data_IF_139151851600
#
_entry.id   IF_139151851600
#
_cell.length_a   1.000
_cell.length_b   1.000
_cell.length_c   1.000
_cell.angle_alpha   90.00
_cell.angle_beta   90.00
_cell.angle_gamma   90.00
#
_symmetry.space_group_name_H-M   'P 1'
#
loop_
_entity.id
_entity.type
_entity.pdbx_description
1 polymer ?
#
# COMPACT_ATOMS: atom_id res chain seq x y z
N UNK A 1 19.38 -76.89 -64.00
CA UNK A 1 19.74 -76.38 -65.26
C UNK A 1 19.58 -76.58 -66.41
N UNK A 2 19.29 -75.38 -67.46
CA UNK A 2 18.71 -75.71 -68.66
C UNK A 2 20.17 -76.04 -69.69
N UNK A 3 20.57 -76.87 -70.69
CA UNK A 3 21.29 -77.58 -71.77
C UNK A 3 21.15 -76.70 -72.67
N UNK A 4 21.95 -75.88 -72.87
CA UNK A 4 22.01 -75.09 -74.83
C UNK A 4 22.34 -76.02 -75.55
N UNK A 5 22.09 -76.20 -76.49
CA UNK A 5 22.87 -76.52 -77.62
C UNK A 5 23.75 -75.42 -78.17
N UNK A 6 24.67 -75.91 -79.00
CA UNK A 6 25.53 -74.93 -80.14
C UNK A 6 24.75 -74.47 -80.72
N UNK A 7 24.71 -72.72 -80.94
CA UNK A 7 24.01 -71.90 -81.35
C UNK A 7 22.67 -71.39 -80.96
N UNK A 8 21.63 -72.11 -79.58
CA UNK A 8 21.05 -71.18 -79.34
C UNK A 8 20.93 -70.11 -78.57
N UNK A 9 19.71 -69.18 -78.69
CA UNK A 9 19.82 -68.38 -78.13
C UNK A 9 20.04 -68.03 -76.66
N UNK A 10 20.32 -67.43 -75.76
CA UNK A 10 20.24 -67.81 -74.07
C UNK A 10 19.52 -66.03 -74.11
N UNK A 11 18.20 -66.17 -73.59
CA UNK A 11 17.41 -64.64 -73.28
C UNK A 11 18.11 -63.98 -71.79
N UNK A 12 18.61 -62.99 -71.51
CA UNK A 12 19.02 -62.73 -70.40
C UNK A 12 17.90 -61.11 -69.97
N UNK A 13 16.64 -61.47 -69.44
CA UNK A 13 15.68 -60.46 -69.09
C UNK A 13 15.72 -60.12 -67.97
N UNK A 14 15.61 -58.70 -68.27
CA UNK A 14 15.75 -57.94 -66.75
C UNK A 14 14.03 -57.83 -66.20
N UNK A 15 13.77 -57.11 -65.05
CA UNK A 15 12.32 -57.17 -64.76
C UNK A 15 11.86 -55.06 -64.35
N UNK A 16 11.17 -54.30 -63.92
CA UNK A 16 10.75 -53.36 -63.45
C UNK A 16 11.87 -52.63 -63.04
N UNK A 17 12.89 -53.07 -62.39
CA UNK A 17 13.90 -52.40 -61.40
C UNK A 17 15.49 -52.75 -62.33
N UNK A 18 15.46 -53.94 -62.90
CA UNK A 18 17.11 -54.72 -63.71
C UNK A 18 16.82 -54.53 -65.31
N UNK A 19 17.36 -53.53 -65.55
CA UNK A 19 17.44 -53.37 -67.30
C UNK A 19 18.74 -54.12 -68.00
N UNK A 20 17.87 -54.83 -68.98
CA UNK A 20 18.82 -55.87 -69.91
C UNK A 20 19.12 -55.26 -71.32
N UNK A 21 20.57 -54.56 -71.36
CA UNK A 21 20.26 -54.10 -72.64
C UNK A 21 22.11 -54.79 -73.64
N UNK A 22 21.69 -55.32 -75.02
CA UNK A 22 22.42 -55.92 -76.04
C UNK A 22 23.88 -54.99 -76.34
N UNK A 23 25.42 -55.38 -75.86
CA UNK A 23 26.21 -54.44 -75.80
C UNK A 23 27.62 -55.32 -76.82
N UNK A 24 28.41 -54.76 -77.39
CA UNK A 24 29.42 -55.10 -78.18
C UNK A 24 30.08 -56.09 -77.13
N UNK A 25 29.81 -57.49 -77.17
CA UNK A 25 30.93 -58.42 -76.48
C UNK A 25 29.64 -59.32 -75.34
N UNK A 26 28.64 -58.36 -74.98
CA UNK A 26 27.45 -59.75 -74.25
C UNK A 26 26.55 -58.50 -73.59
N UNK A 27 25.54 -58.70 -72.68
CA UNK A 27 24.58 -58.15 -72.05
C UNK A 27 25.05 -57.30 -71.34
N UNK A 28 24.44 -56.15 -71.12
CA UNK A 28 25.16 -54.92 -70.07
C UNK A 28 23.51 -55.50 -68.80
N UNK A 29 23.89 -55.45 -67.85
CA UNK A 29 22.62 -54.93 -66.99
C UNK A 29 22.82 -53.57 -65.81
N UNK A 30 21.75 -52.70 -65.74
CA UNK A 30 21.94 -51.73 -65.25
C UNK A 30 20.45 -51.68 -64.11
N UNK A 31 20.77 -51.09 -63.65
CA UNK A 31 19.51 -50.46 -62.33
C UNK A 31 18.07 -49.27 -63.33
N UNK A 32 17.26 -49.54 -63.53
CA UNK A 32 16.48 -48.74 -63.53
C UNK A 32 16.51 -47.26 -62.83
N UNK A 33 16.11 -45.83 -63.08
CA UNK A 33 16.45 -44.91 -62.66
C UNK A 33 15.40 -44.81 -60.88
N UNK A 34 13.98 -45.26 -61.38
CA UNK A 34 13.09 -45.47 -60.43
C UNK A 34 13.31 -46.88 -60.25
N UNK A 35 12.87 -47.35 -58.95
CA UNK A 35 13.39 -48.89 -58.39
C UNK A 35 12.08 -49.11 -57.60
N UNK A 36 11.53 -50.17 -57.98
CA UNK A 36 10.26 -50.49 -56.33
C UNK A 36 10.96 -51.59 -55.82
N UNK A 37 10.51 -51.32 -54.54
CA UNK A 37 11.00 -51.90 -53.24
C UNK A 37 10.71 -51.94 -52.01
N UNK A 38 10.40 -53.36 -51.45
CA UNK A 38 9.49 -53.80 -50.18
C UNK A 38 10.62 -52.78 -49.04
N UNK A 39 11.92 -52.67 -49.20
CA UNK A 39 12.96 -51.94 -48.14
C UNK A 39 14.15 -51.64 -49.13
N UNK A 40 14.76 -50.55 -48.57
CA UNK A 40 16.32 -50.34 -48.44
C UNK A 40 16.84 -50.63 -47.40
N UNK A 41 17.88 -51.23 -47.18
CA UNK A 41 18.50 -51.42 -45.63
C UNK A 41 19.97 -50.85 -46.45
N UNK A 42 20.58 -49.72 -45.71
CA UNK A 42 22.10 -49.26 -45.62
C UNK A 42 22.36 -48.90 -44.37
N UNK A 43 23.68 -49.95 -43.81
CA UNK A 43 24.05 -49.92 -42.76
C UNK A 43 22.85 -50.01 -41.35
N UNK A 44 22.94 -48.98 -40.09
CA UNK A 44 21.54 -49.14 -39.78
C UNK A 44 20.49 -48.40 -40.20
N UNK A 45 20.46 -47.59 -41.35
CA UNK A 45 19.36 -46.73 -41.73
C UNK A 45 18.26 -47.75 -42.64
N UNK A 46 16.74 -47.82 -42.42
CA UNK A 46 16.03 -48.91 -43.01
C UNK A 46 14.92 -48.06 -43.08
N UNK A 47 14.91 -47.99 -44.78
CA UNK A 47 13.64 -47.40 -45.51
C UNK A 47 12.67 -48.24 -45.92
N UNK A 48 11.37 -48.30 -45.79
CA UNK A 48 10.26 -49.13 -45.92
C UNK A 48 9.34 -48.68 -46.07
N UNK A 49 7.77 -49.19 -46.57
CA UNK A 49 6.76 -48.63 -46.55
C UNK A 49 5.96 -47.80 -45.34
N UNK A 50 6.58 -47.87 -44.35
CA UNK A 50 6.10 -46.93 -43.18
C UNK A 50 7.11 -46.05 -43.05
N UNK A 51 8.51 -45.22 -43.42
CA UNK A 51 9.27 -44.58 -44.07
C UNK A 51 11.28 -44.54 -43.32
N UNK A 52 11.55 -43.74 -42.85
CA UNK A 52 13.06 -44.16 -42.26
C UNK A 52 13.10 -44.05 -41.07
N UNK A 53 13.84 -45.02 -40.51
CA UNK A 53 14.26 -45.61 -39.23
C UNK A 53 15.31 -46.07 -39.26
N UNK A 54 16.80 -45.18 -38.37
CA UNK A 54 18.08 -45.55 -38.07
C UNK A 54 17.78 -46.41 -36.60
N UNK A 55 18.15 -47.11 -36.60
CA UNK A 55 18.41 -48.45 -35.50
C UNK A 55 19.17 -47.61 -34.21
N UNK A 56 18.39 -47.29 -33.42
CA UNK A 56 19.49 -46.65 -32.37
C UNK A 56 19.61 -44.99 -32.15
N UNK A 57 18.89 -44.58 -33.05
CA UNK A 57 18.82 -43.28 -34.09
C UNK A 57 17.47 -42.54 -33.93
N UNK A 58 17.62 -41.76 -35.00
CA UNK A 58 16.17 -41.07 -35.16
C UNK A 58 15.56 -42.01 -35.89
N UNK A 59 14.02 -41.39 -36.18
CA UNK A 59 13.36 -41.96 -37.25
C UNK A 59 12.29 -41.03 -37.83
N UNK A 60 11.71 -41.20 -39.21
CA UNK A 60 10.54 -40.12 -39.31
C UNK A 60 9.71 -41.50 -40.16
N UNK A 61 9.07 -41.82 -39.54
CA UNK A 61 7.45 -42.76 -39.87
C UNK A 61 6.26 -41.97 -39.81
N UNK A 62 5.06 -42.86 -40.44
CA UNK A 62 3.69 -42.74 -40.47
C UNK A 62 3.09 -42.03 -39.35
N UNK A 63 3.66 -42.10 -38.32
CA UNK A 63 3.12 -41.68 -37.26
C UNK A 63 3.65 -40.28 -36.56
N UNK A 64 4.83 -39.94 -37.18
CA UNK A 64 5.66 -38.72 -36.81
C UNK A 64 7.23 -38.90 -36.92
N UNK A 65 7.76 -37.98 -36.04
CA UNK A 65 9.34 -38.17 -35.80
C UNK A 65 9.36 -37.69 -34.55
N UNK A 66 11.15 -38.83 -34.23
CA UNK A 66 11.06 -39.60 -33.05
C UNK A 66 12.79 -38.54 -33.39
N UNK A 67 12.79 -38.31 -32.58
CA UNK A 67 14.51 -37.72 -32.06
C UNK A 67 16.06 -38.34 -31.46
N UNK A 68 14.85 -39.50 -30.88
CA UNK A 68 15.74 -40.78 -29.98
C UNK A 68 16.54 -39.91 -28.88
N UNK A 69 16.17 -39.52 -28.41
CA UNK A 69 16.73 -38.49 -27.09
C UNK A 69 18.02 -37.65 -27.49
N UNK A 70 17.97 -37.16 -28.67
CA UNK A 70 19.33 -36.17 -29.16
C UNK A 70 18.29 -34.67 -29.45
N UNK A 71 19.24 -33.65 -29.59
CA UNK A 71 18.83 -32.21 -29.65
C UNK A 71 18.36 -32.30 -30.83
N UNK A 72 17.54 -31.43 -31.23
CA UNK A 72 17.37 -31.23 -32.31
C UNK A 72 17.94 -29.80 -32.64
N UNK A 73 18.52 -29.87 -33.45
CA UNK A 73 19.58 -28.04 -34.03
C UNK A 73 19.03 -27.73 -34.97
N UNK A 74 19.53 -25.95 -34.91
CA UNK A 74 19.04 -25.72 -35.90
C UNK A 74 17.69 -25.33 -36.72
N UNK A 75 16.92 -25.15 -35.45
CA UNK A 75 15.33 -24.69 -35.32
C UNK A 75 15.29 -23.09 -35.49
N UNK A 76 14.57 -22.80 -36.58
CA UNK A 76 14.11 -21.53 -36.65
C UNK A 76 13.44 -20.97 -36.05
N UNK A 77 13.17 -19.91 -35.45
CA UNK A 77 12.31 -19.35 -34.79
C UNK A 77 10.66 -19.82 -35.21
N UNK A 78 9.30 -20.48 -34.61
CA UNK A 78 8.17 -20.92 -34.71
C UNK A 78 7.63 -18.94 -34.93
N UNK A 79 6.68 -19.15 -35.61
CA UNK A 79 5.94 -17.80 -36.28
C UNK A 79 4.23 -18.07 -36.01
N UNK A 80 4.01 -19.67 -36.50
CA UNK A 80 2.75 -20.21 -36.32
C UNK A 80 2.35 -20.67 -34.91
N UNK A 81 0.72 -20.96 -35.14
CA UNK A 81 0.54 -22.22 -33.98
C UNK A 81 1.24 -23.21 -33.91
N UNK A 82 1.41 -24.06 -35.08
CA UNK A 82 1.93 -25.38 -35.12
C UNK A 82 3.17 -25.39 -35.58
N UNK A 83 4.23 -24.41 -35.58
CA UNK A 83 5.84 -24.47 -35.28
C UNK A 83 6.33 -24.89 -34.11
N UNK A 84 7.13 -25.62 -34.62
CA UNK A 84 8.12 -25.70 -33.03
C UNK A 84 9.13 -24.53 -32.74
N UNK A 85 8.77 -24.10 -31.13
CA UNK A 85 9.85 -23.64 -30.68
C UNK A 85 11.01 -23.94 -30.73
N UNK A 86 12.40 -23.07 -30.57
CA UNK A 86 13.31 -22.84 -30.47
C UNK A 86 13.39 -22.33 -28.80
N UNK A 87 14.54 -22.65 -28.39
CA UNK A 87 15.31 -22.52 -26.94
C UNK A 87 15.24 -20.67 -27.01
N UNK A 88 15.52 -20.34 -27.94
CA UNK A 88 15.39 -18.65 -27.87
C UNK A 88 14.12 -17.93 -27.76
N UNK A 89 13.37 -18.75 -27.73
CA UNK A 89 11.83 -18.20 -27.65
C UNK A 89 10.79 -18.10 -26.22
N UNK A 90 11.64 -19.49 -25.62
CA UNK A 90 11.15 -19.79 -24.88
C UNK A 90 12.30 -18.98 -23.63
N UNK A 91 13.11 -18.45 -23.48
CA UNK A 91 13.57 -17.75 -23.15
C UNK A 91 13.23 -16.49 -22.86
N UNK A 92 12.91 -15.87 -24.03
CA UNK A 92 11.99 -14.81 -24.16
C UNK A 92 10.78 -14.57 -23.30
N UNK A 93 9.84 -15.60 -23.49
CA UNK A 93 8.83 -16.16 -23.15
C UNK A 93 8.64 -15.91 -21.49
N UNK A 94 9.77 -16.48 -20.92
CA UNK A 94 10.22 -16.87 -19.63
C UNK A 94 10.80 -15.43 -18.88
N UNK A 95 11.46 -14.28 -20.04
CA UNK A 95 11.38 -13.23 -19.09
C UNK A 95 10.34 -12.55 -19.27
N UNK A 96 9.05 -12.75 -20.19
CA UNK A 96 8.01 -11.89 -20.19
C UNK A 96 6.74 -12.29 -19.20
N UNK A 97 7.17 -13.18 -18.84
CA UNK A 97 6.59 -13.54 -17.76
C UNK A 97 6.68 -13.71 -16.17
N UNK A 98 7.72 -12.49 -16.34
CA UNK A 98 8.73 -12.03 -14.83
C UNK A 98 7.23 -10.75 -14.15
N UNK A 99 6.89 -10.80 -13.40
CA UNK A 99 6.14 -9.41 -12.52
C UNK A 99 7.44 -8.38 -12.22
N UNK A 100 7.17 -7.32 -12.40
CA UNK A 100 8.28 -6.47 -11.32
C UNK A 100 7.16 -5.89 -10.49
N UNK A 101 7.71 -5.85 -9.35
CA UNK A 101 6.70 -5.30 -8.03
C UNK A 101 7.43 -4.05 -7.47
N UNK A 102 7.44 -2.62 -8.18
CA UNK A 102 8.05 -1.63 -8.14
C UNK A 102 7.51 -0.60 -6.81
N UNK A 103 8.79 0.09 -5.81
CA UNK A 103 8.22 0.71 -4.65
C UNK A 103 7.69 1.64 -5.47
N UNK A 104 6.10 2.07 -4.90
CA UNK A 104 5.32 3.61 -4.68
C UNK A 104 5.75 4.68 -3.82
N UNK A 105 5.01 5.94 -4.15
CA UNK A 105 5.89 6.36 -2.65
C UNK A 105 4.81 5.59 -1.59
N UNK A 106 5.15 6.26 -0.24
CA UNK A 106 5.03 5.68 1.11
C UNK A 106 5.44 4.32 0.89
N UNK A 107 6.38 3.45 0.24
CA UNK A 107 6.70 2.51 0.38
C UNK A 107 8.47 2.35 0.97
N UNK A 108 8.84 1.73 1.72
CA UNK A 108 9.88 1.94 2.49
C UNK A 108 11.44 1.26 1.48
N UNK A 109 10.85 0.65 1.29
CA UNK A 109 11.40 -0.50 0.05
C UNK A 109 10.47 -2.13 0.05
N UNK A 110 10.71 -2.44 -1.27
CA UNK A 110 10.56 -3.79 -1.76
C UNK A 110 11.22 -4.76 -1.66
N UNK A 111 11.35 -5.86 -0.55
CA UNK A 111 12.51 -6.67 -0.38
C UNK A 111 12.07 -8.10 -1.45
N UNK A 112 13.01 -8.47 -2.13
CA UNK A 112 13.05 -10.06 -3.11
C UNK A 112 13.66 -11.09 -2.01
N UNK A 113 12.97 -12.00 -1.55
CA UNK A 113 13.24 -13.43 -1.27
C UNK A 113 12.90 -14.64 -2.28
N UNK A 114 13.30 -15.93 -1.78
CA UNK A 114 13.25 -16.94 -2.28
C UNK A 114 12.26 -17.38 -1.59
N UNK A 115 10.72 -18.35 -1.86
CA UNK A 115 10.41 -19.24 -1.01
C UNK A 115 10.54 -20.17 -1.07
N UNK A 116 10.53 -21.75 -0.23
CA UNK A 116 10.59 -23.08 0.59
C UNK A 116 10.28 -23.61 -0.93
N UNK A 117 9.72 -23.31 -2.06
CA UNK A 117 9.29 -24.13 -3.22
C UNK A 117 10.09 -23.35 -4.27
N UNK A 118 11.38 -22.61 -4.49
CA UNK A 118 11.71 -21.90 -5.15
C UNK A 118 11.11 -20.45 -6.52
N UNK A 119 9.57 -20.19 -5.58
CA UNK A 119 9.26 -19.15 -6.06
C UNK A 119 9.98 -18.11 -5.54
N UNK A 120 10.03 -16.40 -6.38
CA UNK A 120 10.04 -15.30 -6.17
C UNK A 120 9.21 -14.54 -5.02
N UNK A 121 9.00 -14.13 -3.55
CA UNK A 121 8.56 -13.40 -2.76
C UNK A 121 9.09 -12.36 -2.70
N UNK A 122 8.22 -11.32 -2.70
CA UNK A 122 8.16 -10.09 -2.28
C UNK A 122 7.46 -9.74 -1.05
N UNK A 123 8.38 -8.95 -0.46
CA UNK A 123 7.85 -8.49 0.97
C UNK A 123 8.20 -6.81 0.97
N UNK A 124 6.87 -6.10 0.75
CA UNK A 124 6.92 -4.91 0.42
C UNK A 124 6.53 -3.70 1.52
N UNK A 125 7.22 -3.47 2.43
CA UNK A 125 7.61 -2.61 3.70
C UNK A 125 7.04 -1.10 3.57
N UNK A 126 6.21 -1.27 3.60
CA UNK A 126 5.37 0.60 4.28
C UNK A 126 6.31 1.72 5.24
N UNK A 127 6.36 2.97 4.97
CA UNK A 127 7.14 3.49 5.63
C UNK A 127 5.76 3.71 6.78
N UNK A 128 6.56 3.49 8.12
CA UNK A 128 5.71 3.86 9.43
C UNK A 128 5.34 5.24 9.36
N UNK A 129 3.61 5.57 9.78
CA UNK A 129 3.38 7.09 10.35
C UNK A 129 3.04 6.93 11.91
N UNK A 130 3.44 7.94 12.44
CA UNK A 130 2.93 8.14 13.75
C UNK A 130 2.31 9.10 14.32
N UNK A 131 1.53 9.03 15.03
CA UNK A 131 0.89 10.33 15.72
C UNK A 131 1.05 10.64 17.24
N UNK A 132 1.93 11.73 17.60
CA UNK A 132 1.96 11.38 19.33
C UNK A 132 1.85 12.27 19.70
N UNK A 133 1.45 12.67 21.01
CA UNK A 133 1.66 13.85 22.19
C UNK A 133 2.75 14.42 22.10
N UNK A 134 3.07 15.60 21.90
CA UNK A 134 4.15 16.24 22.64
C UNK A 134 4.57 16.63 23.45
N UNK A 135 3.35 16.30 24.48
CA UNK A 135 3.41 16.43 25.99
C UNK A 135 2.17 16.48 26.48
N UNK A 136 2.09 16.74 27.95
CA UNK A 136 0.68 15.53 28.90
C UNK A 136 -0.58 16.53 28.92
N UNK A 137 -0.25 17.53 27.56
CA UNK A 137 -1.87 18.75 27.41
C UNK A 137 -2.47 18.15 25.99
N UNK A 138 -2.00 17.09 25.31
CA UNK A 138 -2.73 16.63 24.48
C UNK A 138 -2.26 15.31 24.73
N UNK A 139 -4.02 14.04 24.00
CA UNK A 139 -3.90 13.19 23.86
C UNK A 139 -3.70 12.57 22.75
N UNK A 140 -2.97 11.32 22.45
CA UNK A 140 -3.64 10.94 21.29
C UNK A 140 -3.98 9.50 21.28
N UNK A 141 -5.33 9.12 21.15
CA UNK A 141 -5.96 7.81 21.08
C UNK A 141 -6.54 6.76 19.85
N UNK A 142 -5.50 5.76 20.20
CA UNK A 142 -5.95 5.12 18.84
C UNK A 142 -6.99 3.82 18.73
N UNK A 143 -7.52 4.24 17.64
CA UNK A 143 -8.81 2.95 17.46
C UNK A 143 -8.57 2.45 15.65
N UNK A 144 -9.13 1.10 16.19
CA UNK A 144 -9.10 0.82 14.84
C UNK A 144 -10.22 0.47 14.42
N UNK A 145 -10.62 0.90 13.20
CA UNK A 145 -11.41 0.92 11.69
C UNK A 145 -11.84 0.04 10.76
N UNK A 146 -12.54 -0.09 10.22
CA UNK A 146 -12.86 -1.64 9.35
C UNK A 146 -11.53 -0.33 7.92
N UNK A 147 -11.68 -1.70 7.06
CA UNK A 147 -10.52 -1.39 6.46
C UNK A 147 -9.16 -1.49 6.26
N UNK A 148 -8.52 -1.92 7.47
CA UNK A 148 -7.63 -1.78 8.08
C UNK A 148 -6.77 -0.69 8.50
N UNK A 149 -7.43 0.20 8.52
CA UNK A 149 -7.49 2.17 8.88
C UNK A 149 -7.37 1.83 10.70
N UNK A 150 -6.23 2.35 11.13
CA UNK A 150 -6.24 2.50 12.30
C UNK A 150 -5.92 4.53 12.76
N UNK A 151 -7.36 4.88 13.26
CA UNK A 151 -7.56 6.22 13.40
C UNK A 151 -7.07 6.41 14.65
N UNK A 152 -6.59 8.28 14.68
CA UNK A 152 -5.61 8.62 15.65
C UNK A 152 -6.36 10.04 16.14
N UNK A 153 -7.02 9.59 16.82
CA UNK A 153 -8.08 10.91 17.40
C UNK A 153 -6.83 11.44 18.37
N UNK A 154 -6.69 13.18 17.98
CA UNK A 154 -5.63 14.01 18.92
C UNK A 154 -6.78 14.73 19.71
N UNK A 155 -6.89 14.96 20.68
CA UNK A 155 -7.92 15.98 21.82
C UNK A 155 -6.74 16.51 22.70
N UNK A 156 -7.60 17.64 23.46
CA UNK A 156 -6.85 18.61 24.72
C UNK A 156 -7.15 17.41 25.73
N UNK A 157 -5.59 17.16 26.69
CA UNK A 157 -5.73 16.91 27.82
C UNK A 157 -6.96 16.80 28.84
N UNK A 158 -7.22 16.49 29.55
CA UNK A 158 -8.89 16.67 30.47
C UNK A 158 -8.15 17.69 31.75
N UNK A 159 -6.68 18.06 31.94
CA UNK A 159 -6.32 19.02 32.87
C UNK A 159 -6.11 20.47 32.14
N UNK A 160 -6.03 20.15 30.93
CA UNK A 160 -5.87 21.02 30.08
C UNK A 160 -7.33 22.07 30.15
N UNK A 161 -8.43 20.57 29.56
CA UNK A 161 -9.83 21.54 29.80
C UNK A 161 -10.22 22.00 30.87
N UNK A 162 -9.48 21.19 32.71
CA UNK A 162 -10.16 22.01 33.19
C UNK A 162 -9.29 23.33 33.74
N UNK A 163 -8.03 23.33 33.22
CA UNK A 163 -7.44 24.76 33.59
C UNK A 163 -8.13 25.74 32.32
N UNK A 164 -8.32 25.03 31.34
CA UNK A 164 -9.13 26.56 30.57
C UNK A 164 -10.58 26.79 31.77
N UNK A 165 -11.14 26.07 32.10
CA UNK A 165 -12.30 26.36 32.92
C UNK A 165 -12.29 27.07 33.92
N UNK A 166 -10.97 26.59 34.76
CA UNK A 166 -10.64 27.57 35.66
C UNK A 166 -10.71 29.18 35.28
N UNK A 167 -10.00 29.34 33.96
CA UNK A 167 -10.05 30.45 33.48
C UNK A 167 -11.39 31.40 33.31
N UNK A 168 -12.42 30.54 32.77
CA UNK A 168 -13.59 30.81 32.72
C UNK A 168 -14.25 31.45 33.67
N UNK A 169 -14.11 30.07 34.75
CA UNK A 169 -14.63 30.55 36.13
C UNK A 169 -14.14 31.47 36.90
N UNK A 170 -13.23 31.93 37.03
CA UNK A 170 -12.48 33.35 37.46
C UNK A 170 -13.20 34.61 36.65
N UNK A 171 -13.18 34.34 35.08
CA UNK A 171 -13.81 35.60 34.47
C UNK A 171 -15.31 35.29 34.87
N UNK A 172 -16.10 34.76 34.83
CA UNK A 172 -17.28 34.70 35.32
C UNK A 172 -17.79 35.22 37.20
N UNK A 173 -16.56 34.92 37.49
CA UNK A 173 -16.42 35.29 38.90
C UNK A 173 -16.81 36.86 38.83
N UNK A 174 -15.48 37.18 38.49
CA UNK A 174 -15.07 39.11 38.38
C UNK A 174 -16.46 39.73 37.44
N UNK A 175 -17.13 39.38 36.98
CA UNK A 175 -18.25 39.89 35.43
C UNK A 175 -19.12 39.50 36.74
N UNK A 176 -19.78 38.54 37.27
CA UNK A 176 -21.10 38.51 38.21
C UNK A 176 -20.68 38.86 39.46
N UNK A 177 -19.82 38.24 40.33
CA UNK A 177 -19.56 38.82 41.86
C UNK A 177 -19.20 39.92 41.84
N UNK A 178 -19.96 40.76 42.42
CA UNK A 178 -19.22 42.32 42.63
C UNK A 178 -19.15 42.63 44.41
N UNK A 179 -18.84 43.89 45.04
CA UNK A 179 -18.94 44.14 46.40
C UNK A 179 -20.80 44.44 47.02
N UNK A 180 -21.24 43.73 48.32
CA UNK A 180 -22.07 44.25 48.73
C UNK A 180 -21.73 44.93 49.93
N UNK A 181 -22.45 46.10 50.25
CA UNK A 181 -22.39 47.03 51.51
C UNK A 181 -23.34 46.80 52.33
N UNK A 182 -23.56 45.91 53.57
CA UNK A 182 -24.60 46.36 54.72
C UNK A 182 -24.52 47.55 55.54
N UNK A 183 -25.68 48.41 55.25
CA UNK A 183 -25.71 49.13 56.82
C UNK A 183 -26.75 48.91 57.97
N UNK A 184 -26.76 49.71 58.98
CA UNK A 184 -27.48 49.43 60.17
C UNK A 184 -28.80 48.91 60.37
N UNK A 185 -29.36 49.70 58.62
CA UNK A 185 -30.60 48.85 58.25
C UNK A 185 -30.52 48.67 56.60
N UNK A 186 -30.94 48.22 56.04
CA UNK A 186 -30.26 47.15 54.51
C UNK A 186 -29.46 46.78 53.85
N UNK A 187 -29.11 46.89 52.63
CA UNK A 187 -28.03 46.06 51.65
C UNK A 187 -28.16 47.16 50.64
N UNK A 188 -27.04 47.33 50.19
CA UNK A 188 -26.23 47.80 48.38
C UNK A 188 -26.91 47.07 47.56
N UNK A 189 -27.33 47.04 46.33
CA UNK A 189 -27.08 46.11 44.88
C UNK A 189 -25.53 45.95 45.39
N UNK A 190 -25.69 44.84 44.14
CA UNK A 190 -24.36 44.30 43.74
C UNK A 190 -23.12 45.46 42.74
N UNK A 191 -22.09 45.50 43.66
CA UNK A 191 -21.40 46.41 42.64
C UNK A 191 -19.99 45.90 42.51
N UNK A 192 -20.26 45.39 40.87
CA UNK A 192 -18.99 45.04 40.19
C UNK A 192 -17.54 45.96 40.12
N UNK A 193 -16.94 44.93 39.72
CA UNK A 193 -14.91 45.87 39.78
C UNK A 193 -15.47 46.58 38.28
N UNK A 194 -15.03 48.18 39.05
CA UNK A 194 -15.14 49.69 37.99
C UNK A 194 -16.47 49.69 38.04
N UNK A 195 -17.49 49.36 38.83
CA UNK A 195 -18.04 50.35 39.11
C UNK A 195 -17.89 51.61 40.39
N UNK A 196 -18.68 52.54 40.29
CA UNK A 196 -18.07 53.40 41.44
C UNK A 196 -19.08 53.38 42.47
N UNK A 197 -19.02 53.44 43.66
CA UNK A 197 -20.15 53.16 45.07
C UNK A 197 -19.92 54.62 45.58
N UNK A 198 -21.17 55.13 45.54
CA UNK A 198 -21.34 56.44 46.23
C UNK A 198 -21.27 56.04 47.80
N UNK A 199 -20.66 57.01 48.81
CA UNK A 199 -21.21 56.61 50.29
C UNK A 199 -21.82 58.28 50.51
N UNK A 200 -23.00 58.76 50.37
CA UNK A 200 -23.56 59.53 51.14
C UNK A 200 -24.10 59.90 52.23
N UNK A 201 -23.59 61.20 52.55
CA UNK A 201 -24.00 61.38 54.05
C UNK A 201 -25.76 61.79 53.70
N UNK A 202 -25.92 62.75 55.70
CA UNK A 202 -26.94 63.01 55.39
C UNK A 202 -27.36 64.29 55.94
N UNK A 203 -28.06 64.99 56.19
CA UNK A 203 -28.29 66.46 57.59
C UNK A 203 -27.17 66.14 57.85
N UNK A 204 -26.49 65.18 58.80
CA UNK A 204 -26.29 65.47 60.32
C UNK A 204 -24.38 65.07 59.66
N UNK A 205 -23.96 63.96 58.89
CA UNK A 205 -23.34 63.75 58.48
C UNK A 205 -22.76 63.77 56.85
N UNK A 206 -21.69 64.28 56.26
CA UNK A 206 -20.63 64.67 55.26
C UNK A 206 -19.41 63.31 55.14
N UNK A 207 -19.61 62.94 53.69
CA UNK A 207 -18.85 61.91 53.48
C UNK A 207 -17.71 62.63 52.43
N UNK A 208 -16.94 62.41 52.93
CA UNK A 208 -15.30 63.14 51.55
C UNK A 208 -14.45 61.60 51.10
N UNK A 209 -14.25 61.64 49.98
CA UNK A 209 -13.37 60.51 49.45
C UNK A 209 -12.56 61.15 48.64
N UNK A 210 -11.51 60.62 49.32
CA UNK A 210 -10.04 61.36 48.94
C UNK A 210 -8.53 60.13 49.41
N UNK A 211 -8.33 60.00 48.16
CA UNK A 211 -6.81 59.13 47.98
C UNK A 211 -7.23 57.70 48.36
N UNK A 212 -6.73 57.12 49.10
CA UNK A 212 -7.22 55.96 49.59
C UNK A 212 -8.11 55.26 50.52
N UNK A 213 -8.80 56.66 51.03
CA UNK A 213 -9.95 56.84 51.99
C UNK A 213 -10.75 57.38 52.11
N UNK A 214 -12.32 57.00 52.49
CA UNK A 214 -13.55 57.92 53.05
C UNK A 214 -13.37 58.04 54.49
N UNK A 215 -13.70 59.61 54.58
CA UNK A 215 -13.69 59.86 55.66
C UNK A 215 -15.51 60.16 55.99
N UNK A 216 -15.63 59.83 57.32
CA UNK A 216 -16.79 60.23 57.49
C UNK A 216 -17.10 61.37 58.68
N UNK A 217 -17.89 62.00 59.09
CA UNK A 217 -17.94 64.01 59.89
C UNK A 217 -19.34 63.96 60.07
N UNK A 218 -19.13 64.15 61.18
CA UNK A 218 -20.42 65.00 61.79
C UNK A 218 -20.42 66.81 61.07
N UNK A 219 -21.90 66.98 60.82
CA UNK A 219 -22.14 68.29 60.39
C UNK A 219 -21.54 69.16 61.66
N UNK A 220 -20.85 70.14 61.63
CA UNK A 220 -21.08 71.26 62.46
C UNK A 220 -22.18 71.62 62.76
N UNK A 221 -23.18 71.86 62.17
CA UNK A 221 -24.70 72.11 62.84
C UNK A 221 -25.44 70.65 62.69
N UNK A 222 -26.21 70.30 63.77
CA UNK A 222 -26.53 68.93 63.79
C UNK A 222 -28.53 69.24 63.94
N UNK A 223 -28.49 68.78 62.68
CA UNK A 223 -30.81 68.91 62.61
C UNK A 223 -31.11 67.67 63.39
N UNK A 224 -31.61 67.98 64.64
CA UNK A 224 -32.19 66.70 65.14
C UNK A 224 -33.37 67.38 66.23
N UNK A 225 -34.55 66.16 66.11
CA UNK A 225 -36.07 66.65 66.62
C UNK A 225 -36.00 66.85 68.15
N UNK A 226 -35.07 65.59 68.89
CA UNK A 226 -34.48 65.73 70.52
C UNK A 226 -33.54 65.71 70.61
N UNK A 227 -32.94 65.97 71.70
CA UNK A 227 -31.55 65.17 72.34
C UNK A 227 -32.02 64.81 73.59
N UNK A 228 -31.97 63.32 73.96
CA UNK A 228 -31.60 63.01 75.77
C UNK A 228 -30.59 62.90 76.07
N UNK A 229 -29.86 64.12 76.84
CA UNK A 229 -28.63 64.19 76.99
C UNK A 229 -28.38 64.08 78.78
N UNK A 230 -28.61 62.59 79.31
CA UNK A 230 -28.37 62.31 80.38
C UNK A 230 -28.85 63.32 81.69
N UNK A 231 -27.77 63.81 82.65
CA UNK A 231 -27.54 64.60 83.38
C UNK A 231 -27.23 66.09 83.35
N UNK A 232 -26.39 66.56 81.83
CA UNK A 232 -26.40 67.65 81.73
C UNK A 232 -26.25 68.58 80.50
N UNK A 233 -26.02 70.13 80.36
CA UNK A 233 -26.14 70.64 79.41
C UNK A 233 -24.42 70.46 78.44
N UNK A 234 -24.45 71.22 77.65
CA UNK A 234 -23.25 71.06 76.75
C UNK A 234 -23.45 72.35 76.32
N UNK A 235 -22.17 73.03 76.61
CA UNK A 235 -21.13 74.43 76.13
C UNK A 235 -19.86 74.24 76.16
N UNK A 236 -19.67 75.55 76.02
CA UNK A 236 -18.03 76.02 76.17
C UNK A 236 -18.07 77.21 77.55
N UNK A 237 -19.05 77.34 77.83
CA UNK A 237 -19.48 77.73 79.31
C UNK A 237 -20.86 77.75 79.68
N UNK A 238 -22.05 77.69 79.07
CA UNK A 238 -23.48 77.59 79.06
C UNK A 238 -24.26 76.84 77.91
#
# INVERSE_FOLDING_TARGET
>A
SNNYALGDTINVKGDSNIISETVAGGAQLKLAKDITVDSVTAGNSKLNTDGLTITGGPSVIKSGINAASKKVTNVAAGTDDADAVNYSQLKQQSAAARTEVAAGTNIKDVVKGVGNKGQDVYTVNAKGATASAGSSKVTVTAAEKADNVTDYSIDLAQDTKDDIQKGVDAKTAVDSKGLTFNGDSGSTNIEKLGSTVTVAGDDNITTEARDDKVTVKLNKKLVVDSVKAGDTTVNNDG
#
